data_IF_655516326410
#
_entry.id   IF_655516326410
#
_cell.length_a   1.000
_cell.length_b   1.000
_cell.length_c   1.000
_cell.angle_alpha   90.00
_cell.angle_beta   90.00
_cell.angle_gamma   90.00
#
_symmetry.space_group_name_H-M   'P 1'
#
loop_
_entity.id
_entity.type
_entity.pdbx_description
1 polymer ?
#
# COMPACT_ATOMS: atom_id res chain seq x y z
N UNK A 1 -18.33 6.91 21.50
CA UNK A 1 -18.45 6.03 20.39
C UNK A 1 -17.02 6.17 19.67
N UNK A 2 -16.21 5.38 19.59
CA UNK A 2 -14.92 5.60 19.14
C UNK A 2 -15.41 5.88 17.39
N UNK A 3 -14.15 6.85 17.22
CA UNK A 3 -14.30 6.90 15.36
C UNK A 3 -13.81 5.34 15.08
N UNK A 4 -14.56 5.72 13.74
CA UNK A 4 -14.75 4.49 12.74
C UNK A 4 -13.74 4.83 11.52
N UNK A 5 -12.41 4.62 11.41
CA UNK A 5 -10.95 4.98 10.26
C UNK A 5 -11.29 3.36 9.62
N UNK A 6 -10.40 4.14 8.56
CA UNK A 6 -9.85 2.80 7.35
C UNK A 6 -8.67 2.97 7.43
N UNK A 7 -7.82 1.67 6.83
CA UNK A 7 -6.47 1.34 7.04
C UNK A 7 -6.08 0.75 5.74
N UNK A 8 -4.89 1.25 5.04
CA UNK A 8 -4.73 0.79 4.17
C UNK A 8 -3.27 0.44 4.00
N UNK A 9 -2.57 -0.75 3.41
CA UNK A 9 -1.28 -1.15 3.24
C UNK A 9 -0.66 -1.53 1.59
N UNK A 10 0.34 -1.30 1.33
CA UNK A 10 1.11 -2.07 0.42
C UNK A 10 2.11 -3.03 0.77
N UNK A 11 2.14 -4.03 0.73
CA UNK A 11 2.53 -5.26 1.34
C UNK A 11 3.59 -6.06 0.68
N UNK A 12 4.97 -5.55 0.69
CA UNK A 12 6.45 -5.98 0.35
C UNK A 12 7.24 -7.22 1.18
N UNK A 13 7.50 -8.24 0.67
CA UNK A 13 8.48 -9.03 1.31
C UNK A 13 9.73 -8.06 2.47
N UNK A 14 10.03 -7.15 2.20
CA UNK A 14 11.09 -6.29 2.97
C UNK A 14 10.27 -5.16 3.15
N UNK A 15 9.34 -4.35 3.34
CA UNK A 15 8.87 -2.97 3.93
C UNK A 15 7.27 -3.20 3.47
N UNK A 16 6.45 -2.42 4.44
CA UNK A 16 5.44 -2.03 4.47
C UNK A 16 4.44 -0.66 4.58
N UNK A 17 4.09 -0.46 3.32
CA UNK A 17 3.83 1.30 3.44
C UNK A 17 2.18 0.92 4.53
N UNK A 18 1.87 1.96 4.95
CA UNK A 18 0.80 2.12 5.75
C UNK A 18 -0.19 3.23 6.13
N UNK A 19 -1.03 3.68 5.46
CA UNK A 19 -1.73 4.80 5.48
C UNK A 19 -3.32 4.77 6.20
N UNK A 20 -3.20 5.76 6.98
CA UNK A 20 -4.55 5.62 8.35
C UNK A 20 -5.37 7.19 7.99
N UNK A 21 -6.68 6.58 7.44
CA UNK A 21 -8.02 7.70 7.36
C UNK A 21 -8.66 7.85 8.12
N UNK A 22 -9.39 9.09 8.67
CA UNK A 22 -10.48 9.26 9.18
C UNK A 22 -11.79 8.72 8.69
N UNK A 23 -12.53 9.27 9.43
CA UNK A 23 -14.19 8.75 8.59
C UNK A 23 -14.36 9.81 7.56
N UNK A 24 -13.83 11.21 7.55
CA UNK A 24 -13.88 11.37 5.65
C UNK A 24 -13.26 11.53 4.69
N UNK A 25 -11.98 10.36 5.02
CA UNK A 25 -11.21 9.69 3.90
C UNK A 25 -9.98 10.76 3.74
N UNK A 26 -9.74 11.81 5.07
CA UNK A 26 -8.68 12.46 5.00
C UNK A 26 -7.26 11.68 5.87
N UNK A 27 -6.16 12.02 4.95
CA UNK A 27 -5.00 11.04 5.87
C UNK A 27 -4.55 11.71 7.24
N UNK A 28 -4.50 10.68 8.13
CA UNK A 28 -4.29 10.83 9.01
C UNK A 28 -3.02 10.56 9.63
N UNK A 29 -2.07 9.56 9.19
CA UNK A 29 -1.00 9.11 9.17
C UNK A 29 -0.22 8.51 7.91
N UNK A 30 0.76 8.49 7.60
CA UNK A 30 1.48 7.70 6.43
C UNK A 30 2.81 7.27 7.01
N UNK A 31 2.78 6.22 7.50
CA UNK A 31 4.58 5.73 7.58
C UNK A 31 4.98 4.22 7.07
N UNK A 32 5.89 3.52 7.33
CA UNK A 32 6.12 2.23 7.21
C UNK A 32 6.57 1.49 8.24
N UNK A 33 6.47 0.18 8.13
CA UNK A 33 7.07 -0.97 8.84
C UNK A 33 8.17 -1.66 7.94
N UNK A 34 9.36 -1.71 8.26
CA UNK A 34 10.50 -2.33 7.58
C UNK A 34 10.50 -3.76 8.18
N UNK A 35 10.36 -5.19 7.06
CA UNK A 35 10.78 -6.30 7.76
C UNK A 35 12.41 -6.70 7.55
N UNK A 36 12.66 -6.67 8.14
CA UNK A 36 14.40 -6.84 8.75
C UNK A 36 14.32 -8.17 9.32
N UNK A 37 14.75 -8.88 8.75
CA UNK A 37 15.27 -10.31 9.21
C UNK A 37 16.79 -10.29 9.26
N UNK A 38 17.29 -10.93 10.43
CA UNK A 38 18.95 -11.37 10.71
C UNK A 38 19.46 -12.37 9.64
N UNK A 39 20.22 -11.82 9.01
CA UNK A 39 20.63 -13.10 7.77
C UNK A 39 21.40 -14.34 8.06
N UNK A 40 21.30 -14.43 9.73
CA UNK A 40 21.52 -16.14 10.28
C UNK A 40 20.11 -16.44 9.62
N UNK A 41 19.36 -16.15 9.53
CA UNK A 41 17.55 -16.35 9.48
C UNK A 41 17.61 -17.40 7.93
N UNK A 42 17.77 -18.71 7.97
CA UNK A 42 17.61 -19.61 6.49
C UNK A 42 16.54 -18.90 5.67
N UNK A 43 16.70 -18.76 4.14
CA UNK A 43 15.67 -17.97 3.14
C UNK A 43 14.53 -18.87 3.91
N UNK A 44 14.76 -19.83 3.17
CA UNK A 44 13.09 -20.71 3.34
C UNK A 44 12.12 -20.12 4.60
N UNK A 45 12.76 -19.74 6.25
CA UNK A 45 12.46 -19.16 6.98
C UNK A 45 11.58 -18.19 7.46
N UNK A 46 12.43 -16.98 6.57
CA UNK A 46 12.24 -15.95 6.57
C UNK A 46 11.08 -15.27 6.02
N UNK A 47 10.03 -15.92 5.98
CA UNK A 47 8.83 -15.62 5.55
C UNK A 47 7.76 -15.86 7.04
N UNK A 48 8.08 -16.55 7.87
CA UNK A 48 7.38 -16.89 9.30
C UNK A 48 8.01 -15.89 10.23
N UNK A 49 9.16 -15.13 9.95
CA UNK A 49 9.88 -14.52 11.62
C UNK A 49 9.26 -13.03 10.95
N UNK A 50 9.27 -12.90 9.50
CA UNK A 50 8.08 -11.71 9.13
C UNK A 50 6.86 -11.42 9.36
N UNK A 51 6.21 -12.44 9.28
CA UNK A 51 5.04 -12.78 10.13
C UNK A 51 5.03 -12.79 11.26
N UNK A 52 5.70 -13.06 12.13
CA UNK A 52 5.85 -12.71 13.87
C UNK A 52 6.25 -11.30 13.65
N UNK A 53 7.25 -10.56 13.19
CA UNK A 53 7.30 -9.02 13.29
C UNK A 53 6.01 -8.57 12.98
N UNK A 54 5.37 -8.56 11.44
CA UNK A 54 4.36 -7.96 11.29
C UNK A 54 3.25 -8.08 12.52
N UNK A 55 3.07 -9.61 12.47
CA UNK A 55 1.72 -9.52 13.92
C UNK A 55 1.95 -8.96 15.42
N UNK A 56 2.96 -8.67 15.52
CA UNK A 56 3.78 -7.98 16.77
C UNK A 56 3.06 -6.76 16.44
N UNK A 57 3.91 -6.01 15.56
CA UNK A 57 3.22 -4.24 15.22
C UNK A 57 2.10 -4.06 15.29
N UNK A 58 1.11 -5.14 14.24
CA UNK A 58 -0.08 -4.77 14.29
C UNK A 58 -0.99 -5.11 15.25
N UNK A 59 -0.49 -5.90 16.54
CA UNK A 59 -1.13 -5.72 17.88
C UNK A 59 -0.80 -4.36 18.60
N UNK A 60 0.49 -4.14 18.36
CA UNK A 60 1.10 -2.85 18.69
C UNK A 60 -0.01 -1.45 18.43
N UNK A 61 -0.13 -1.58 16.92
CA UNK A 61 -0.28 -0.47 15.88
C UNK A 61 -2.27 -0.53 16.40
N UNK A 62 -3.10 -1.66 16.95
CA UNK A 62 -4.43 -1.57 17.40
C UNK A 62 -4.30 -0.87 18.56
N UNK A 63 -3.60 -1.12 19.41
CA UNK A 63 -3.34 -0.46 20.91
C UNK A 63 -3.42 1.06 20.61
N UNK A 64 -1.90 1.39 19.77
CA UNK A 64 -2.16 2.80 19.59
C UNK A 64 -3.44 3.46 18.90
N UNK A 65 -4.01 3.07 17.98
CA UNK A 65 -5.13 3.77 17.51
C UNK A 65 -6.15 3.73 18.32
N UNK A 66 -6.51 2.87 18.87
CA UNK A 66 -7.79 2.93 20.39
C UNK A 66 -7.05 4.00 21.61
N UNK A 67 -5.81 4.25 21.99
CA UNK A 67 -5.80 4.97 23.15
C UNK A 67 -5.31 6.70 22.32
N UNK A 68 -4.70 6.19 21.09
CA UNK A 68 -4.17 7.73 20.27
C UNK A 68 -4.95 8.73 19.77
N UNK A 69 -5.62 7.68 18.96
CA UNK A 69 -6.59 8.56 17.91
C UNK A 69 -7.82 8.12 18.25
N UNK A 70 -8.25 7.43 19.29
CA UNK A 70 -9.54 7.28 19.99
C UNK A 70 -10.64 6.43 18.87
N UNK A 71 -10.15 5.87 18.08
CA UNK A 71 -10.41 5.22 17.21
C UNK A 71 -10.48 3.69 17.21
N UNK A 72 -11.55 2.77 16.33
CA UNK A 72 -11.40 1.52 15.76
C UNK A 72 -11.40 1.66 14.01
N UNK A 73 -10.21 0.72 13.41
CA UNK A 73 -10.28 0.00 12.47
C UNK A 73 -11.54 -0.64 11.75
N UNK A 74 -12.41 0.11 10.87
CA UNK A 74 -13.85 -0.29 10.03
C UNK A 74 -13.42 -1.14 8.69
N UNK A 75 -12.43 -0.52 7.98
CA UNK A 75 -11.60 -0.98 6.52
C UNK A 75 -10.66 -1.32 6.89
N UNK A 76 -9.74 -2.28 6.21
CA UNK A 76 -8.82 -2.48 5.64
C UNK A 76 -8.60 -2.87 4.15
N UNK A 77 -8.01 -1.94 3.74
CA UNK A 77 -7.25 -2.15 2.02
C UNK A 77 -5.91 -2.53 1.90
N UNK A 78 -6.11 -4.01 1.22
CA UNK A 78 -4.02 -4.47 0.93
C UNK A 78 -4.38 -4.41 -0.51
N UNK A 79 -3.15 -3.57 -1.16
CA UNK A 79 -2.63 -3.94 -2.14
C UNK A 79 -2.78 -5.22 -2.53
N UNK A 80 -3.54 -6.00 -4.03
CA UNK A 80 -3.51 -7.04 -4.60
C UNK A 80 -1.83 -7.64 -4.89
N UNK A 81 -1.47 -8.62 -4.57
CA UNK A 81 -0.19 -9.20 -5.09
C UNK A 81 -0.39 -8.95 -6.60
N UNK A 82 0.79 -8.81 -7.36
CA UNK A 82 0.79 -9.11 -9.08
C UNK A 82 0.92 -10.34 -9.06
N UNK A 83 0.42 -10.85 -9.82
CA UNK A 83 0.25 -12.68 -10.18
C UNK A 83 0.75 -12.72 -11.36
N UNK A 84 1.24 -11.90 -12.39
CA UNK A 84 2.20 -11.83 -13.61
C UNK A 84 3.05 -11.38 -14.20
N UNK A 85 3.34 -10.51 -13.21
CA UNK A 85 4.64 -9.68 -13.85
C UNK A 85 5.87 -10.37 -14.16
N UNK A 86 6.56 -9.63 -14.82
CA UNK A 86 8.00 -11.02 -15.92
C UNK A 86 9.17 -10.80 -14.05
N UNK A 87 8.91 -10.98 -13.46
CA UNK A 87 9.19 -11.45 -12.47
C UNK A 87 9.40 -12.78 -11.56
N UNK A 88 10.61 -12.95 -11.16
CA UNK A 88 11.51 -14.56 -11.23
C UNK A 88 10.34 -15.40 -9.87
N UNK A 89 10.11 -16.32 -10.70
CA UNK A 89 8.74 -17.03 -9.91
C UNK A 89 8.36 -16.78 -8.64
N UNK A 90 9.97 -17.52 -8.18
CA UNK A 90 9.89 -17.56 -6.63
C UNK A 90 9.97 -16.05 -6.12
N UNK A 91 9.88 -15.03 -6.70
CA UNK A 91 9.39 -13.89 -5.80
C UNK A 91 8.05 -13.43 -5.78
N UNK A 92 7.37 -14.07 -6.47
CA UNK A 92 6.63 -14.05 -6.83
C UNK A 92 5.55 -14.54 -5.49
N UNK A 93 5.99 -16.13 -6.20
CA UNK A 93 5.43 -17.11 -4.67
C UNK A 93 5.88 -16.39 -3.10
N UNK A 94 6.95 -15.80 -3.10
CA UNK A 94 6.67 -15.60 -1.67
C UNK A 94 6.30 -14.31 -1.11
N UNK A 95 5.97 -13.45 -2.43
CA UNK A 95 5.04 -12.27 -1.90
C UNK A 95 3.45 -12.58 -1.96
N UNK A 96 3.13 -13.77 -2.59
CA UNK A 96 1.82 -13.98 -2.29
C UNK A 96 1.56 -14.70 -0.98
N UNK A 97 3.00 -15.88 -0.48
CA UNK A 97 2.94 -16.50 0.46
C UNK A 97 2.47 -15.31 1.63
N UNK A 98 3.85 -14.49 1.82
CA UNK A 98 3.40 -13.16 2.34
C UNK A 98 2.32 -12.51 2.91
N UNK A 99 1.90 -12.20 1.56
CA UNK A 99 0.77 -11.19 1.31
C UNK A 99 -0.62 -11.92 2.05
N UNK A 100 -0.55 -13.10 1.91
CA UNK A 100 -1.55 -13.60 1.76
C UNK A 100 -1.75 -14.21 3.77
N UNK A 101 -0.78 -14.50 4.10
CA UNK A 101 -0.60 -14.50 6.08
C UNK A 101 -0.52 -12.92 6.70
N UNK A 102 -0.16 -11.86 5.68
CA UNK A 102 -0.72 -10.58 6.55
C UNK A 102 -1.91 -10.50 6.34
N UNK A 103 -2.59 -10.77 5.45
CA UNK A 103 -4.34 -10.53 5.20
C UNK A 103 -5.28 -11.51 6.65
N UNK A 104 -4.34 -12.67 6.84
CA UNK A 104 -4.93 -13.33 8.00
C UNK A 104 -4.70 -12.78 9.31
N UNK A 105 -3.52 -12.46 9.26
CA UNK A 105 -2.74 -11.66 10.63
C UNK A 105 -3.96 -10.24 10.83
N UNK A 106 -4.20 -9.19 10.00
CA UNK A 106 -5.04 -8.64 9.66
C UNK A 106 -6.62 -8.71 10.00
N UNK A 107 -7.30 -10.14 9.48
CA UNK A 107 -8.49 -10.10 10.12
C UNK A 107 -8.30 -10.49 11.42
N UNK A 108 -7.41 -11.71 11.94
CA UNK A 108 -7.29 -12.30 13.24
C UNK A 108 -7.27 -10.77 14.22
N UNK A 109 -6.38 -10.31 14.14
CA UNK A 109 -6.17 -9.04 14.90
C UNK A 109 -7.10 -7.83 14.72
N UNK A 110 -7.76 -7.25 13.55
CA UNK A 110 -9.01 -6.76 14.09
C UNK A 110 -9.90 -6.98 13.77
N UNK A 111 -10.45 -8.28 13.55
CA UNK A 111 -11.79 -8.81 12.68
C UNK A 111 -12.21 -8.09 11.93
N UNK A 112 -11.36 -7.92 10.73
CA UNK A 112 -11.99 -6.86 9.69
C UNK A 112 -11.27 -7.58 8.38
N UNK A 113 -12.11 -8.27 7.84
CA UNK A 113 -11.18 -8.77 6.65
C UNK A 113 -10.47 -7.56 4.90
N UNK A 114 -9.22 -7.74 4.94
CA UNK A 114 -8.73 -7.06 3.50
C UNK A 114 -9.71 -7.16 3.10
N UNK A 115 -10.13 -6.02 2.34
CA UNK A 115 -10.49 -5.53 0.83
C UNK A 115 -9.27 -5.25 -0.25
N UNK A 116 -9.12 -6.45 -1.33
CA UNK A 116 -7.89 -6.34 -1.96
C UNK A 116 -8.39 -5.74 -3.41
N UNK A 117 -7.21 -4.54 -3.53
CA UNK A 117 -7.10 -3.49 -4.42
C UNK A 117 -6.28 -3.69 -5.65
N UNK A 118 -6.47 -4.24 -6.86
CA UNK A 118 -5.02 -4.44 -7.42
C UNK A 118 -4.55 -2.84 -8.17
N UNK A 119 -2.97 -3.21 -8.14
CA UNK A 119 -2.24 -1.59 -8.53
C UNK A 119 -3.19 -0.98 -9.83
N UNK A 120 -3.82 -1.80 -10.76
CA UNK A 120 -4.47 -1.03 -11.91
C UNK A 120 -5.83 -0.25 -11.59
N UNK A 121 -6.58 -1.17 -10.73
CA UNK A 121 -7.80 -0.14 -10.18
C UNK A 121 -7.44 0.89 -9.24
N UNK A 122 -6.15 0.76 -8.16
CA UNK A 122 -5.97 1.85 -7.61
C UNK A 122 -5.26 2.86 -8.17
N UNK A 123 -4.37 2.66 -9.03
CA UNK A 123 -4.13 3.88 -10.22
C UNK A 123 -5.14 3.92 -11.11
N UNK A 124 -6.44 3.49 -11.70
CA UNK A 124 -7.19 3.99 -12.28
C UNK A 124 -7.94 5.03 -11.52
N UNK A 125 -8.50 4.64 -10.26
CA UNK A 125 -9.35 6.05 -9.29
C UNK A 125 -8.75 7.36 -8.92
N UNK A 126 -7.57 6.54 -8.35
CA UNK A 126 -6.53 8.14 -8.13
C UNK A 126 -5.70 9.06 -9.43
N UNK A 127 -5.90 8.72 -10.31
CA UNK A 127 -5.54 9.27 -11.91
C UNK A 127 -6.65 9.43 -12.97
N UNK A 128 -8.11 10.22 -12.51
CA UNK A 128 -8.96 9.80 -13.47
C UNK A 128 -8.62 10.45 -14.75
N UNK A 129 -7.72 11.84 -14.52
CA UNK A 129 -7.12 12.19 -15.73
C UNK A 129 -6.15 11.46 -16.91
N UNK A 130 -5.58 10.50 -16.65
CA UNK A 130 -5.12 9.52 -17.24
C UNK A 130 -6.06 8.09 -17.65
N UNK A 131 -7.54 8.42 -17.53
CA UNK A 131 -8.28 7.60 -17.87
C UNK A 131 -9.14 7.88 -19.05
N UNK A 132 -9.43 7.08 -20.02
CA UNK A 132 -10.20 7.41 -21.58
C UNK A 132 -10.54 5.77 -21.64
N UNK A 133 -11.73 6.43 -22.54
CA UNK A 133 -12.86 5.51 -23.14
C UNK A 133 -12.18 5.18 -24.36
N UNK A 134 -12.41 4.17 -24.60
CA UNK A 134 -12.19 3.39 -25.69
C UNK A 134 -13.25 2.37 -25.80
N UNK A 135 -13.82 2.03 -26.98
CA UNK A 135 -14.75 0.83 -27.36
C UNK A 135 -13.46 -0.60 -27.62
N UNK A 136 -13.67 -1.17 -26.84
CA UNK A 136 -13.44 -3.29 -27.11
C UNK A 136 -14.26 -4.04 -27.33
N UNK A 137 -14.53 -4.32 -28.25
CA UNK A 137 -15.23 -5.55 -28.75
C UNK A 137 -17.11 -4.85 -28.64
N UNK A 138 -16.97 -3.89 -28.77
CA UNK A 138 -18.54 -3.05 -28.77
C UNK A 138 -18.65 -2.75 -27.52
N UNK A 139 -18.21 -2.77 -26.62
CA UNK A 139 -18.19 -1.83 -25.35
C UNK A 139 -17.43 -1.20 -25.19
N UNK A 140 -18.29 0.41 -24.38
CA UNK A 140 -17.51 1.81 -24.16
C UNK A 140 -16.66 0.96 -22.66
N UNK A 141 -15.47 0.83 -22.91
CA UNK A 141 -14.35 0.99 -21.27
C UNK A 141 -13.62 1.55 -21.24
N UNK A 142 -13.53 1.75 -19.80
CA UNK A 142 -12.47 2.90 -19.47
C UNK A 142 -11.51 2.44 -19.01
N UNK A 143 -9.89 3.32 -19.80
CA UNK A 143 -8.71 2.25 -19.62
C UNK A 143 -8.04 3.72 -19.23
N UNK A 144 -7.41 3.13 -18.41
CA UNK A 144 -5.75 3.93 -17.72
C UNK A 144 -4.92 3.44 -18.73
N UNK A 145 -4.17 5.01 -18.71
CA UNK A 145 -3.02 4.90 -19.74
C UNK A 145 -2.18 5.77 -19.26
N UNK A 146 -1.07 5.73 -19.03
CA UNK A 146 0.13 6.71 -18.74
C UNK A 146 0.57 6.90 -19.62
N UNK A 147 1.69 8.28 -20.49
CA UNK A 147 2.23 8.70 -21.16
C UNK A 147 3.00 7.53 -21.39
N UNK A 148 4.21 7.25 -22.49
CA UNK A 148 4.92 6.91 -22.72
C UNK A 148 6.58 6.88 -22.23
N UNK A 149 6.89 7.75 -21.71
CA UNK A 149 8.20 8.36 -20.93
C UNK A 149 8.18 8.56 -19.88
N UNK A 150 7.16 8.23 -19.39
CA UNK A 150 6.59 8.47 -17.92
C UNK A 150 7.06 7.73 -17.13
N UNK A 151 8.20 7.56 -15.69
CA UNK A 151 7.93 6.70 -14.27
C UNK A 151 6.72 6.61 -13.92
N UNK A 152 5.97 5.20 -14.00
CA UNK A 152 4.51 5.44 -13.06
C UNK A 152 4.57 5.58 -11.39
N UNK A 153 5.53 4.94 -11.21
CA UNK A 153 6.11 5.24 -9.60
C UNK A 153 6.25 6.54 -9.12
N UNK A 154 6.91 7.51 -9.61
CA UNK A 154 7.36 8.60 -9.66
C UNK A 154 6.32 9.77 -9.91
N UNK A 155 5.59 9.08 -11.01
CA UNK A 155 4.32 10.17 -11.18
C UNK A 155 3.22 9.76 -10.04
N UNK A 156 2.89 8.70 -9.11
CA UNK A 156 2.12 8.34 -8.29
C UNK A 156 2.58 9.01 -7.40
N UNK A 157 3.88 8.91 -6.30
CA UNK A 157 4.85 9.43 -5.30
C UNK A 157 4.32 10.99 -5.59
N UNK A 158 4.81 11.61 -6.65
CA UNK A 158 5.01 13.20 -7.17
C UNK A 158 3.13 13.60 -6.99
N UNK A 159 2.39 13.05 -7.46
CA UNK A 159 0.90 13.19 -7.09
C UNK A 159 0.94 13.49 -5.64
N UNK A 160 0.88 12.12 -5.06
CA UNK A 160 0.65 12.13 -3.42
C UNK A 160 1.34 13.05 -2.75
N UNK A 161 2.98 13.31 -3.14
CA UNK A 161 3.83 14.38 -1.88
C UNK A 161 2.90 15.89 -2.54
N UNK A 162 2.09 16.16 -3.60
CA UNK A 162 1.93 17.35 -3.90
C UNK A 162 0.69 17.75 -2.67
N UNK A 163 -0.15 15.91 -2.65
CA UNK A 163 -1.89 15.82 -1.85
C UNK A 163 -1.08 16.12 -0.64
N UNK A 164 -0.30 15.83 0.14
CA UNK A 164 0.09 15.99 1.32
C UNK A 164 1.55 16.42 1.35
N UNK A 165 1.96 17.35 1.73
CA UNK A 165 3.12 18.11 1.44
C UNK A 165 3.94 18.26 3.07
N UNK A 166 3.38 17.77 4.08
CA UNK A 166 3.72 17.64 5.30
C UNK A 166 4.71 16.03 5.55
N UNK A 167 4.09 15.59 4.42
CA UNK A 167 4.51 13.70 4.58
C UNK A 167 5.81 13.68 4.32
N UNK A 168 7.15 13.19 5.08
CA UNK A 168 8.50 13.38 5.46
C UNK A 168 8.51 11.80 4.10
N UNK A 169 9.29 12.38 3.42
CA UNK A 169 10.61 11.22 1.87
C UNK A 169 11.22 10.49 2.31
N UNK A 170 11.79 9.53 2.27
CA UNK A 170 12.77 9.05 2.25
C UNK A 170 13.76 9.56 0.95
N UNK A 171 15.41 9.60 1.16
CA UNK A 171 16.00 9.62 -0.26
C UNK A 171 17.17 8.88 0.04
N UNK A 172 17.84 8.14 -1.00
CA UNK A 172 18.89 8.02 -0.66
C UNK A 172 20.30 8.92 -1.47
N UNK A 173 21.87 8.88 -2.04
CA UNK A 173 22.13 9.46 -2.65
C UNK A 173 22.51 8.13 -3.76
N UNK A 174 22.51 8.79 -5.06
CA UNK A 174 22.74 8.20 -6.29
C UNK A 174 24.29 8.24 -6.10
N UNK A 175 24.57 6.91 -6.29
CA UNK A 175 26.30 6.57 -6.56
C UNK A 175 26.55 7.16 -7.58
N UNK A 176 25.86 6.99 -8.58
CA UNK A 176 27.05 7.62 -10.20
C UNK A 176 26.66 9.24 -9.98
N UNK A 177 25.56 9.31 -10.20
CA UNK A 177 25.67 10.91 -10.23
C UNK A 177 25.64 11.96 -8.93
N UNK A 178 25.21 11.54 -7.72
CA UNK A 178 25.13 11.77 -6.75
C UNK A 178 24.29 12.86 -5.88
N UNK A 179 23.21 12.70 -7.26
CA UNK A 179 22.02 13.22 -6.77
C UNK A 179 20.74 12.72 -5.93
N UNK A 180 19.96 13.15 -5.01
CA UNK A 180 18.91 12.69 -4.43
C UNK A 180 17.59 11.86 -5.26
N UNK A 181 17.72 10.66 -4.85
CA UNK A 181 17.27 9.51 -5.33
C UNK A 181 15.88 9.13 -4.80
N UNK A 182 14.70 9.20 -4.37
CA UNK A 182 13.87 8.18 -3.37
C UNK A 182 14.35 7.13 -3.37
N UNK A 183 14.15 6.59 -2.15
CA UNK A 183 14.27 4.97 -1.68
C UNK A 183 12.85 4.47 -2.14
N UNK A 184 12.93 3.01 -2.23
CA UNK A 184 11.92 2.10 -2.38
C UNK A 184 10.86 1.93 -1.28
N UNK A 185 11.22 2.45 -0.20
CA UNK A 185 10.13 2.28 0.84
C UNK A 185 9.11 3.90 0.45
N UNK A 186 9.62 5.06 -0.02
CA UNK A 186 9.12 5.96 -0.36
C UNK A 186 7.97 5.89 -0.98
N UNK A 187 7.96 4.67 -2.27
CA UNK A 187 7.29 3.88 -3.33
C UNK A 187 6.06 3.00 -2.22
N UNK A 188 6.35 2.69 -1.84
CA UNK A 188 5.51 1.62 -0.94
C UNK A 188 4.97 2.80 0.11
N UNK A 189 4.79 3.77 0.58
CA UNK A 189 4.27 4.18 1.43
C UNK A 189 2.99 5.07 0.40
N UNK A 190 3.52 5.64 -1.17
CA UNK A 190 2.80 6.36 -1.95
C UNK A 190 1.43 5.29 -2.38
N UNK A 191 1.87 4.26 -2.65
CA UNK A 191 1.25 2.77 -3.16
C UNK A 191 0.33 2.60 -1.95
N UNK A 192 0.49 2.84 -0.64
CA UNK A 192 -0.24 2.54 0.31
C UNK A 192 -1.34 3.76 0.49
N UNK A 193 -0.66 4.75 -0.22
CA UNK A 193 -1.46 6.05 0.06
C UNK A 193 -2.67 5.61 -1.21
N UNK A 194 -2.13 5.74 -2.51
CA UNK A 194 -3.04 5.19 -3.69
C UNK A 194 -4.37 3.98 -3.26
N UNK A 195 -3.78 2.97 -2.54
CA UNK A 195 -4.75 2.19 -2.19
C UNK A 195 -5.98 2.36 -1.51
N UNK A 196 -5.50 3.26 -0.57
CA UNK A 196 -6.41 3.51 0.54
C UNK A 196 -7.27 4.37 -0.21
N UNK A 197 -7.00 5.69 -0.79
CA UNK A 197 -8.04 6.25 -1.45
C UNK A 197 -8.36 5.98 -2.63
N UNK A 198 -8.23 4.77 -3.49
CA UNK A 198 -9.02 3.99 -4.32
C UNK A 198 -9.82 3.05 -3.28
N UNK A 199 -9.81 2.38 -1.92
CA UNK A 199 -10.55 1.82 -1.25
C UNK A 199 -11.86 2.53 -0.43
N UNK A 200 -11.28 3.80 -0.21
CA UNK A 200 -12.41 5.19 0.64
C UNK A 200 -13.79 4.91 -1.03
N UNK A 201 -12.95 5.00 -1.77
CA UNK A 201 -13.96 5.84 -3.25
C UNK A 201 -14.54 4.34 -3.86
N UNK A 202 -14.63 3.13 -3.73
CA UNK A 202 -15.09 2.15 -3.89
C UNK A 202 -16.12 1.89 -2.76
N UNK A 203 -15.95 2.62 -1.32
CA UNK A 203 -16.81 2.03 -0.26
C UNK A 203 -17.13 3.74 0.17
N UNK A 204 -17.61 4.78 -1.21
CA UNK A 204 -18.46 5.70 -1.01
C UNK A 204 -17.89 6.69 -0.06
N UNK A 205 -16.86 6.16 0.87
CA UNK A 205 -16.30 7.22 1.79
C UNK A 205 -15.70 8.59 1.35
N UNK A 206 -15.47 8.92 -0.15
CA UNK A 206 -15.19 10.01 -0.36
C UNK A 206 -15.41 9.88 -2.28
N UNK A 207 -15.56 11.37 -2.77
CA UNK A 207 -16.22 11.20 -4.01
C UNK A 207 -15.19 10.79 -5.12
#
# INVERSE_FOLDING_TARGET
>A
MLKEFSWSLDISTTNVGMALWDEKGKLVELKHLQLKVDNSVPEENRYLYKAKLFKEHIKKYKEIIATTYECEIKNIFVEAPLSNTPVNINTTAKLLAFNGIACYILNEVFGVEPYLITVYQSRKLFCPELVHKKVVSGTVKEILSFPKDIDKKLYIWSKVAKLEPNVEWFYKKNKVTGEKELKDLSFDLSDAYTVGYAGLKVMGIIK
#
